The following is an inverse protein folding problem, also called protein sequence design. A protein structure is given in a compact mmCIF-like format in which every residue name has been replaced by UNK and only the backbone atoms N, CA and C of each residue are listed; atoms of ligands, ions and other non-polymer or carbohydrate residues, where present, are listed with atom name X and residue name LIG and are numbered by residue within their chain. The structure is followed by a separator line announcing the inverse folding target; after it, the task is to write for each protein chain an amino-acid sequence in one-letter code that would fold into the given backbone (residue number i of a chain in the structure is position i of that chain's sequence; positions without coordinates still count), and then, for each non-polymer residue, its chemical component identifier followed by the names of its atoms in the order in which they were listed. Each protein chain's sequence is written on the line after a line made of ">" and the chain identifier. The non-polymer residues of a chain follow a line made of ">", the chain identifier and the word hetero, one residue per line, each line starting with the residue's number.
data_IF_197970234401
#
_entry.id   IF_197970234401
#
_cell.length_a   1.000
_cell.length_b   1.000
_cell.length_c   1.000
_cell.angle_alpha   90.00
_cell.angle_beta   90.00
_cell.angle_gamma   90.00
#
_symmetry.space_group_name_H-M   'P 1'
#
loop_
_entity.id
_entity.type
_entity.pdbx_description
1 polymer ?
#
# COMPACT_ATOMS: atom_id res chain seq x y z
N UNK A 1 3.41 -0.74 -30.02
CA UNK A 1 2.77 -0.15 -29.04
C UNK A 1 1.53 0.40 -29.41
N UNK A 2 0.32 0.47 -29.21
CA UNK A 2 -0.94 1.44 -29.33
C UNK A 2 -0.96 1.86 -28.50
N UNK A 3 -1.79 3.46 -28.55
CA UNK A 3 -2.00 4.41 -27.96
C UNK A 3 -2.47 3.84 -26.10
N UNK A 4 -3.47 2.73 -26.20
CA UNK A 4 -3.96 2.12 -24.85
C UNK A 4 -2.75 1.67 -23.70
N UNK A 5 -1.62 0.84 -24.32
CA UNK A 5 -0.90 0.39 -24.09
C UNK A 5 -0.39 1.90 -23.48
N UNK A 6 0.49 2.87 -23.95
CA UNK A 6 0.93 4.15 -23.82
C UNK A 6 0.63 4.44 -22.80
N UNK A 7 -1.06 4.94 -22.61
CA UNK A 7 -2.09 5.01 -21.47
C UNK A 7 -1.62 4.63 -20.37
N UNK A 8 -1.76 3.37 -20.63
CA UNK A 8 -2.00 2.07 -19.21
C UNK A 8 -0.27 2.18 -18.58
N UNK A 9 0.97 2.05 -19.16
CA UNK A 9 1.97 1.98 -18.41
C UNK A 9 2.54 3.62 -17.99
N UNK A 10 1.53 4.57 -18.74
CA UNK A 10 1.83 5.92 -18.17
C UNK A 10 1.39 6.07 -16.28
N UNK A 11 -0.01 5.59 -16.65
CA UNK A 11 -0.62 5.23 -15.32
C UNK A 11 0.09 4.24 -14.21
N UNK A 12 0.59 3.66 -14.68
CA UNK A 12 1.14 2.60 -13.81
C UNK A 12 2.58 3.00 -13.09
N UNK A 13 3.60 4.09 -14.39
CA UNK A 13 4.46 4.96 -13.71
C UNK A 13 4.43 6.06 -12.64
N UNK A 14 3.14 7.02 -12.82
CA UNK A 14 2.47 7.78 -11.97
C UNK A 14 2.39 7.11 -10.65
N UNK A 15 1.51 6.17 -10.68
CA UNK A 15 1.44 5.53 -9.90
C UNK A 15 2.49 4.85 -9.14
N UNK A 16 3.31 3.68 -9.47
CA UNK A 16 4.96 3.70 -8.64
C UNK A 16 5.75 4.90 -8.38
N UNK A 17 5.52 6.34 -8.68
CA UNK A 17 6.50 6.70 -8.26
C UNK A 17 5.54 7.96 -6.89
N UNK A 18 3.75 8.17 -7.00
CA UNK A 18 3.35 8.09 -5.94
C UNK A 18 3.52 7.00 -4.87
N UNK A 19 3.47 6.06 -5.35
CA UNK A 19 3.93 4.65 -3.86
C UNK A 19 4.98 5.17 -2.99
N UNK A 20 6.04 5.21 -4.23
CA UNK A 20 7.54 5.25 -3.21
C UNK A 20 7.38 6.37 -2.67
N UNK A 21 7.23 7.52 -2.98
CA UNK A 21 6.96 8.73 -2.40
C UNK A 21 6.40 8.87 -0.95
N UNK A 22 4.93 7.59 -0.93
CA UNK A 22 4.68 7.22 0.06
C UNK A 22 5.17 6.59 1.09
N UNK A 23 5.53 5.67 0.39
CA UNK A 23 6.18 4.79 1.31
C UNK A 23 7.71 5.56 2.26
N UNK A 24 7.94 6.75 0.90
CA UNK A 24 9.08 7.23 2.07
C UNK A 24 8.91 8.10 3.09
N UNK A 25 7.91 8.90 2.66
CA UNK A 25 7.02 9.65 3.81
C UNK A 25 6.69 8.80 5.00
N UNK A 26 6.08 7.82 5.03
CA UNK A 26 5.48 6.70 5.86
C UNK A 26 7.09 6.15 6.69
N UNK A 27 7.80 5.18 5.83
CA UNK A 27 9.50 5.47 6.94
C UNK A 27 9.74 5.98 7.46
N UNK A 28 9.84 7.34 7.10
CA UNK A 28 10.55 8.68 7.75
C UNK A 28 9.69 8.84 9.11
N UNK A 29 8.21 8.78 8.64
CA UNK A 29 7.25 9.04 10.09
C UNK A 29 7.85 7.73 11.43
N UNK A 30 7.59 6.11 10.47
CA UNK A 30 8.06 5.73 11.75
C UNK A 30 9.50 5.63 12.31
N UNK A 31 10.88 6.00 11.28
CA UNK A 31 11.92 6.50 12.44
C UNK A 31 11.62 7.44 13.11
N UNK A 32 10.40 8.36 13.44
CA UNK A 32 10.46 9.49 14.31
C UNK A 32 9.43 9.25 15.90
N UNK A 33 8.78 8.07 15.58
CA UNK A 33 8.00 7.11 16.13
C UNK A 33 8.59 6.66 17.00
N UNK A 34 8.12 7.79 18.74
CA UNK A 34 8.50 7.29 19.98
C UNK A 34 8.45 5.77 20.02
N UNK A 35 9.32 4.55 20.17
CA UNK A 35 8.99 2.85 20.55
C UNK A 35 8.52 2.91 22.12
N UNK A 36 8.40 3.39 22.94
CA UNK A 36 8.07 3.03 24.18
C UNK A 36 6.01 3.80 24.40
N UNK A 37 5.97 5.03 23.37
CA UNK A 37 4.83 5.28 23.38
C UNK A 37 4.22 4.33 22.76
N UNK A 38 4.57 3.69 21.68
CA UNK A 38 3.74 2.80 20.81
C UNK A 38 3.52 1.41 21.50
N UNK A 39 4.34 0.99 22.31
CA UNK A 39 4.04 -0.11 23.31
C UNK A 39 2.85 0.25 23.91
N UNK A 40 2.91 0.94 25.07
CA UNK A 40 2.36 2.07 25.95
C UNK A 40 0.79 2.05 25.00
N UNK A 41 0.90 1.99 23.73
CA UNK A 41 -0.78 2.34 23.39
C UNK A 41 -1.18 0.95 22.66
N UNK A 42 -0.23 -0.42 22.54
CA UNK A 42 -0.55 -1.65 22.29
C UNK A 42 -0.80 -2.27 23.19
N UNK A 43 -0.19 -1.96 24.38
CA UNK A 43 -1.23 -2.36 25.84
C UNK A 43 -2.33 -2.17 25.87
N UNK A 44 -2.60 -1.01 25.75
CA UNK A 44 -4.35 -0.35 26.03
C UNK A 44 -4.80 -0.90 25.07
N UNK A 45 -5.05 -1.91 23.91
CA UNK A 45 -6.34 -2.12 23.48
C UNK A 45 -7.34 -0.92 22.88
N UNK A 46 -6.87 -0.20 22.46
CA UNK A 46 -7.36 0.83 21.39
C UNK A 46 -8.05 0.52 20.09
N UNK A 47 -9.33 0.16 20.18
CA UNK A 47 -10.14 -0.26 19.28
C UNK A 47 -9.77 0.37 18.08
N UNK A 48 -9.80 1.57 17.79
CA UNK A 48 -9.41 2.30 16.37
C UNK A 48 -8.04 2.00 15.92
N UNK A 49 -7.17 1.14 16.22
CA UNK A 49 -5.92 0.99 16.15
C UNK A 49 -6.04 -0.71 15.52
N UNK A 50 -6.83 -1.10 16.40
CA UNK A 50 -7.36 -3.05 15.81
C UNK A 50 -7.96 -2.93 14.83
N UNK A 51 -9.21 -1.69 14.49
CA UNK A 51 -9.81 -1.93 13.42
C UNK A 51 -9.19 -1.61 11.93
N UNK A 52 -7.66 -0.70 12.29
CA UNK A 52 -7.14 -0.48 11.22
C UNK A 52 -6.17 -1.72 10.61
N UNK A 53 -5.67 -2.26 12.03
CA UNK A 53 -4.84 -3.25 11.82
C UNK A 53 -5.45 -4.38 11.15
N UNK A 54 -6.77 -4.23 11.47
CA UNK A 54 -7.45 -6.16 10.90
C UNK A 54 -7.90 -5.49 8.93
N UNK A 55 -7.94 -3.91 8.83
CA UNK A 55 -8.03 -3.40 7.43
C UNK A 55 -6.54 -3.62 6.53
N UNK A 56 -5.71 -3.37 7.40
CA UNK A 56 -4.89 -3.15 6.56
C UNK A 56 -4.56 -4.80 6.30
N UNK A 57 -4.26 -5.52 7.38
CA UNK A 57 -4.36 -7.47 6.83
C UNK A 57 -5.32 -7.73 5.56
N UNK A 58 -6.51 -7.42 5.47
CA UNK A 58 -7.31 -7.76 4.11
C UNK A 58 -6.50 -7.13 2.74
N UNK A 59 -6.05 -5.72 3.25
CA UNK A 59 -5.29 -5.20 1.92
C UNK A 59 -4.12 -5.59 1.39
N UNK A 60 -3.35 -5.95 2.68
CA UNK A 60 -1.84 -6.78 2.41
C UNK A 60 -2.27 -8.45 1.37
N UNK A 61 -3.48 -9.08 2.00
CA UNK A 61 -3.93 -9.71 0.88
C UNK A 61 -4.34 -10.36 -0.12
N UNK A 62 -5.31 -9.05 -0.32
CA UNK A 62 -5.41 -8.60 -1.32
C UNK A 62 -4.71 -8.16 -2.19
N UNK A 63 -3.54 -7.29 -2.45
CA UNK A 63 -2.31 -6.99 -2.73
C UNK A 63 -1.21 -8.44 -3.23
N UNK A 64 -1.49 -8.91 -2.72
CA UNK A 64 -0.83 -10.25 -2.62
C UNK A 64 -1.33 -11.25 -3.63
N UNK A 65 -2.64 -11.08 -3.79
CA UNK A 65 -3.80 -11.90 -4.83
C UNK A 65 -3.45 -11.15 -5.89
N UNK A 66 -3.46 -10.14 -6.26
CA UNK A 66 -3.04 -9.25 -7.33
C UNK A 66 -2.12 -9.30 -8.00
N UNK A 67 -0.88 -9.08 -7.12
CA UNK A 67 0.68 -9.24 -7.51
C UNK A 67 0.83 -10.73 -8.06
N UNK A 68 0.40 -11.95 -7.61
CA UNK A 68 0.29 -13.04 -7.87
C UNK A 68 -0.18 -13.01 -9.50
N UNK A 69 -1.65 -12.94 -9.62
CA UNK A 69 -2.05 -12.42 -10.98
C UNK A 69 -1.59 -12.07 -12.02
N UNK A 70 -0.93 -10.70 -11.90
CA UNK A 70 -0.08 -9.59 -12.52
C UNK A 70 1.02 -10.83 -13.15
N UNK A 71 1.59 -11.32 -12.40
CA UNK A 71 3.21 -12.36 -12.66
C UNK A 71 2.26 -13.05 -13.55
N UNK A 72 1.27 -13.81 -13.12
CA UNK A 72 0.32 -14.79 -13.96
C UNK A 72 0.38 -14.59 -15.10
N UNK A 73 0.22 -13.38 -15.43
CA UNK A 73 -1.19 -12.49 -16.62
C UNK A 73 0.12 -12.02 -17.61
N UNK A 74 1.12 -12.34 -16.66
CA UNK A 74 2.90 -11.45 -17.97
C UNK A 74 3.00 -12.79 -18.46
N UNK A 75 2.55 -13.85 -18.15
CA UNK A 75 2.57 -15.36 -19.53
C UNK A 75 1.15 -15.47 -20.61
N UNK A 76 0.68 -15.30 -20.01
CA UNK A 76 -0.96 -15.42 -20.80
C UNK A 76 -1.48 -14.30 -21.20
N UNK A 77 -0.73 -13.17 -21.12
CA UNK A 77 -2.20 -11.77 -21.28
C UNK A 77 -1.50 -11.30 -22.05
N UNK A 78 -2.63 -9.78 -22.30
CA UNK A 78 -1.71 -8.80 -23.39
C UNK A 78 -1.28 -7.89 -21.96
N UNK A 79 -0.37 -7.19 -22.65
CA UNK A 79 0.56 -5.87 -21.57
C UNK A 79 -0.37 -5.12 -21.08
N UNK A 80 -1.81 -4.56 -21.71
CA UNK A 80 -2.89 -3.81 -20.72
C UNK A 80 -3.52 -4.73 -19.71
N UNK A 81 -4.11 -5.81 -19.85
CA UNK A 81 -3.66 -6.68 -19.19
C UNK A 81 -2.95 -6.75 -17.52
N UNK A 82 -1.75 -7.25 -18.11
CA UNK A 82 -0.63 -6.85 -16.81
C UNK A 82 -0.70 -5.77 -16.15
N UNK A 83 -0.59 -4.77 -16.92
CA UNK A 83 -0.72 -3.27 -16.05
C UNK A 83 -1.96 -3.14 -15.20
N UNK A 84 -2.90 -3.31 -15.57
CA UNK A 84 -4.54 -3.31 -15.36
C UNK A 84 -4.32 -4.00 -13.44
N UNK A 85 -3.62 -5.42 -13.85
CA UNK A 85 -3.49 -6.12 -12.45
C UNK A 85 -2.05 -5.16 -11.38
N UNK A 86 -1.10 -4.96 -11.92
CA UNK A 86 -0.16 -4.03 -11.66
C UNK A 86 -0.39 -2.83 -10.90
N UNK A 87 -1.49 -2.09 -11.22
CA UNK A 87 -1.93 -0.25 -11.22
C UNK A 87 -3.36 -1.04 -9.56
N UNK A 88 -4.15 -2.04 -9.96
CA UNK A 88 -4.36 -2.64 -8.89
C UNK A 88 -3.71 -3.02 -7.44
N UNK A 89 -2.68 -3.76 -7.93
CA UNK A 89 -1.71 -4.30 -6.52
C UNK A 89 -1.06 -2.34 -5.94
N UNK A 90 -0.86 -1.85 -7.41
CA UNK A 90 -0.03 -0.75 -7.05
C UNK A 90 -0.91 0.21 -6.06
N UNK A 91 -2.04 0.38 -6.16
CA UNK A 91 -2.93 1.10 -5.42
C UNK A 91 -3.79 0.81 -4.39
N UNK A 92 -3.32 -0.97 -4.01
CA UNK A 92 -3.50 -1.54 -2.65
C UNK A 92 -2.53 -1.08 -1.80
N UNK A 93 -1.34 -1.32 -2.22
CA UNK A 93 0.04 -0.64 -1.41
C UNK A 93 0.16 0.58 -1.23
N UNK A 94 -0.50 1.80 -1.66
CA UNK A 94 -0.80 2.97 -1.50
C UNK A 94 -1.53 3.29 -0.49
N UNK A 95 -2.80 2.57 -0.30
CA UNK A 95 -3.82 2.17 0.08
C UNK A 95 -3.49 1.67 1.71
N UNK A 96 -2.25 0.84 1.87
CA UNK A 96 -1.39 -0.30 2.94
C UNK A 96 -0.81 0.95 3.57
N UNK A 97 0.29 2.14 2.98
CA UNK A 97 1.18 2.85 3.36
C UNK A 97 -0.18 4.09 4.05
N UNK A 98 -1.36 4.44 3.02
CA UNK A 98 -1.97 5.37 3.88
C UNK A 98 -2.17 4.75 5.50
N UNK A 99 -3.00 3.81 5.74
CA UNK A 99 -3.42 3.30 7.21
C UNK A 99 -1.78 3.34 7.74
N UNK A 100 -0.67 2.32 7.49
CA UNK A 100 0.28 2.72 8.21
C UNK A 100 0.50 4.37 9.03
N UNK A 101 0.32 5.54 7.53
CA UNK A 101 0.32 6.63 7.97
C UNK A 101 -0.77 7.05 9.22
N UNK A 102 -1.56 6.72 9.42
CA UNK A 102 -3.05 6.75 10.14
C UNK A 102 -2.07 6.41 11.13
N UNK A 103 -1.96 5.39 11.38
CA UNK A 103 -1.28 4.46 13.16
C UNK A 103 -0.69 5.08 13.72
N UNK A 104 0.47 5.54 12.95
CA UNK A 104 1.63 6.29 12.98
C UNK A 104 1.39 7.82 14.01
N UNK A 105 0.44 8.79 13.23
CA UNK A 105 -0.24 9.61 13.55
C UNK A 105 -1.26 9.49 14.57
N UNK A 106 -1.93 8.61 15.18
CA UNK A 106 -2.58 8.02 15.93
C UNK A 106 -2.01 8.16 17.00
N UNK A 107 -0.76 7.48 17.41
CA UNK A 107 0.13 6.97 18.38
C UNK A 107 0.82 8.19 18.78
N UNK A 108 1.44 8.98 17.86
CA UNK A 108 2.15 10.70 18.21
C UNK A 108 0.92 11.24 18.84
N UNK A 109 0.42 11.42 18.49
CA UNK A 109 -1.26 12.09 19.12
C UNK A 109 -1.91 12.02 20.34
N UNK A 110 -1.92 10.62 20.58
CA UNK A 110 -1.87 10.20 22.20
C UNK A 110 -0.47 10.62 23.30
#
# INVERSE_FOLDING_TARGET
>A
MTWLEIIAVGSLGVLIVYNLKTSLAVKKLRSKMNVAKAEKIAVTDDQELLGVAADKKRWLLLGQILFWISVAMAFFASLIEVVYFLDLYTITSIYVNYLDKKVIKTINKA
#
